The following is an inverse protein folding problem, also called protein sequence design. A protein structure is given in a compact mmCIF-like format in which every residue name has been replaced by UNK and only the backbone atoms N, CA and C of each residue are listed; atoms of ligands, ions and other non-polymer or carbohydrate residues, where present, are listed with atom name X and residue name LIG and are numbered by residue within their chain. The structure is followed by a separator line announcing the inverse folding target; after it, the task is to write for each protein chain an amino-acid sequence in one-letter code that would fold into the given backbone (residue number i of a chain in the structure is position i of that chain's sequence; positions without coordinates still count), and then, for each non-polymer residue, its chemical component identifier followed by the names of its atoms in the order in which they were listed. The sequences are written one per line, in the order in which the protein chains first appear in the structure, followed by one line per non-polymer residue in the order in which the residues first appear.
data_IF_220457960214
#
_entry.id   IF_220457960214
#
_cell.length_a   1.000
_cell.length_b   1.000
_cell.length_c   1.000
_cell.angle_alpha   90.00
_cell.angle_beta   90.00
_cell.angle_gamma   90.00
#
_symmetry.space_group_name_H-M   'P 1'
#
loop_
_entity.id
_entity.type
_entity.pdbx_description
1 polymer ?
#
# COMPACT_ATOMS: atom_id res chain seq x y z
N UNK A 1 -6.12 18.42 -6.98
CA UNK A 1 -7.47 18.57 -7.36
C UNK A 1 -7.69 20.20 -7.58
N UNK A 2 -7.81 21.00 -6.34
CA UNK A 2 -8.26 22.01 -5.89
C UNK A 2 -6.80 23.35 -7.10
N UNK A 3 -6.27 22.79 -6.90
CA UNK A 3 -5.04 23.73 -7.67
C UNK A 3 -5.06 23.64 -9.21
N UNK A 4 -5.55 22.28 -10.19
CA UNK A 4 -6.10 22.47 -11.13
C UNK A 4 -7.70 23.00 -11.68
N UNK A 5 -8.45 22.98 -10.93
CA UNK A 5 -9.69 23.60 -10.94
C UNK A 5 -9.00 24.93 -10.59
N UNK A 6 -8.52 25.86 -10.07
CA UNK A 6 -7.90 27.29 -10.14
C UNK A 6 -7.02 27.34 -10.88
N UNK A 7 -6.67 26.51 -12.02
CA UNK A 7 -6.32 27.28 -13.25
C UNK A 7 -6.99 26.45 -14.74
N UNK A 8 -8.61 26.65 -14.50
CA UNK A 8 -8.96 26.92 -15.14
C UNK A 8 -9.72 25.41 -16.31
N UNK A 9 -8.62 24.35 -15.66
CA UNK A 9 -9.44 22.76 -15.84
C UNK A 9 -10.72 22.59 -16.06
N UNK A 10 -11.38 22.58 -16.93
CA UNK A 10 -13.15 22.27 -16.55
C UNK A 10 -13.22 21.10 -16.12
N UNK A 11 -12.29 19.74 -16.16
CA UNK A 11 -12.22 18.60 -16.05
C UNK A 11 -10.74 17.89 -15.03
N UNK A 12 -10.30 18.72 -14.50
CA UNK A 12 -9.34 18.26 -13.43
C UNK A 12 -8.74 16.86 -13.58
N UNK A 13 -9.60 15.58 -13.39
CA UNK A 13 -9.71 14.27 -13.02
C UNK A 13 -9.41 13.90 -14.82
N UNK A 14 -9.98 13.74 -15.60
CA UNK A 14 -9.77 13.74 -16.56
C UNK A 14 -8.38 14.01 -17.70
N UNK A 15 -7.57 14.94 -17.08
CA UNK A 15 -6.76 15.73 -16.82
C UNK A 15 -5.65 14.98 -16.78
N UNK A 16 -5.77 14.71 -15.23
CA UNK A 16 -5.10 13.54 -14.55
C UNK A 16 -4.53 12.23 -14.61
N UNK A 17 -5.65 11.47 -15.13
CA UNK A 17 -5.98 10.35 -16.09
C UNK A 17 -5.35 10.56 -17.25
N UNK A 18 -5.36 11.68 -18.46
CA UNK A 18 -4.33 11.26 -19.30
C UNK A 18 -3.11 11.94 -19.29
N UNK A 19 -2.88 12.89 -18.37
CA UNK A 19 -1.26 13.17 -17.82
C UNK A 19 -0.44 11.67 -17.31
N UNK A 20 -1.11 10.52 -16.84
CA UNK A 20 -0.37 9.29 -16.76
C UNK A 20 0.28 8.60 -18.04
N UNK A 21 -0.67 8.67 -18.65
CA UNK A 21 0.25 8.47 -19.96
C UNK A 21 1.17 8.91 -20.34
N UNK A 22 1.71 10.24 -19.56
CA UNK A 22 3.03 10.78 -20.32
C UNK A 22 4.03 10.29 -19.26
N UNK A 23 4.35 9.61 -17.96
CA UNK A 23 4.91 9.00 -17.43
C UNK A 23 5.18 8.05 -18.29
N UNK A 24 6.86 8.24 -18.86
CA UNK A 24 7.08 7.42 -19.80
C UNK A 24 8.39 6.37 -18.91
N UNK A 25 8.70 6.91 -17.70
CA UNK A 25 10.09 6.07 -17.08
C UNK A 25 9.04 4.62 -16.60
N UNK A 26 8.02 5.19 -15.49
CA UNK A 26 7.31 3.66 -15.55
C UNK A 26 6.53 2.65 -16.71
N UNK A 27 6.07 3.27 -17.52
CA UNK A 27 5.51 2.55 -18.80
C UNK A 27 7.15 1.73 -19.41
N UNK A 28 8.05 1.82 -19.60
CA UNK A 28 9.09 1.68 -19.70
C UNK A 28 10.17 1.10 -18.71
N UNK A 29 9.59 1.09 -17.87
CA UNK A 29 10.13 0.32 -16.73
C UNK A 29 9.26 -1.26 -16.52
N UNK A 30 7.68 -1.31 -16.63
CA UNK A 30 7.11 -2.14 -16.75
C UNK A 30 7.38 -2.99 -18.18
N UNK A 31 7.66 -2.74 -19.45
CA UNK A 31 8.08 -3.08 -20.57
C UNK A 31 9.70 -3.71 -20.44
N UNK A 32 10.31 -3.46 -19.38
CA UNK A 32 11.79 -3.69 -19.70
C UNK A 32 11.62 -4.97 -18.62
N UNK A 33 10.87 -4.89 -17.30
CA UNK A 33 10.32 -6.50 -17.07
C UNK A 33 10.14 -7.43 -16.93
N UNK A 34 8.71 -7.69 -17.95
CA UNK A 34 7.95 -8.37 -19.34
C UNK A 34 9.60 -8.61 -20.22
N UNK A 35 10.28 -8.21 -20.36
CA UNK A 35 11.27 -8.11 -21.57
C UNK A 35 12.19 -9.38 -20.97
N UNK A 36 12.54 -8.92 -19.41
CA UNK A 36 13.79 -9.75 -18.64
C UNK A 36 12.87 -11.32 -18.19
N UNK A 37 11.28 -11.21 -18.04
CA UNK A 37 10.62 -12.30 -17.13
C UNK A 37 10.86 -13.33 -18.52
N UNK A 38 10.94 -12.93 -20.11
CA UNK A 38 10.63 -13.72 -20.77
C UNK A 38 12.01 -14.15 -21.46
N UNK A 39 12.95 -12.97 -21.48
CA UNK A 39 14.30 -13.36 -22.08
C UNK A 39 15.17 -13.99 -20.55
N UNK A 40 15.24 -14.11 -19.69
CA UNK A 40 15.89 -14.51 -18.39
C UNK A 40 17.34 -13.78 -18.85
N UNK A 41 17.03 -12.88 -19.16
CA UNK A 41 18.65 -12.38 -19.01
C UNK A 41 18.47 -11.39 -17.92
N UNK A 42 19.47 -11.36 -16.97
CA UNK A 42 19.26 -10.02 -16.31
C UNK A 42 20.31 -9.49 -16.56
N UNK A 43 20.84 -8.06 -16.33
CA UNK A 43 21.94 -7.60 -16.73
C UNK A 43 22.58 -6.57 -15.71
N UNK A 44 23.87 -6.81 -15.75
CA UNK A 44 24.53 -6.32 -14.59
C UNK A 44 24.85 -6.41 -13.37
N UNK A 45 24.21 -6.08 -11.98
CA UNK A 45 25.24 -6.25 -10.91
C UNK A 45 23.97 -7.12 -10.80
N UNK A 46 23.07 -7.57 -11.22
CA UNK A 46 21.75 -8.47 -10.40
C UNK A 46 22.21 -9.53 -11.50
N UNK A 47 22.54 -9.53 -12.49
CA UNK A 47 23.19 -11.21 -13.24
C UNK A 47 24.14 -11.36 -12.60
N UNK A 48 24.99 -11.06 -11.67
CA UNK A 48 26.37 -10.99 -11.05
C UNK A 48 25.83 -11.76 -9.50
N UNK A 49 25.09 -11.05 -9.06
CA UNK A 49 24.60 -11.17 -7.84
C UNK A 49 23.66 -12.60 -7.88
N UNK A 50 22.68 -13.13 -8.86
CA UNK A 50 22.20 -14.14 -9.17
C UNK A 50 22.84 -15.46 -9.50
N UNK A 51 24.30 -15.52 -10.39
CA UNK A 51 24.68 -15.99 -10.42
C UNK A 51 25.86 -16.64 -9.42
N UNK A 52 26.07 -15.75 -8.58
CA UNK A 52 26.61 -15.85 -7.23
C UNK A 52 25.94 -16.93 -6.44
N UNK A 53 24.81 -16.27 -6.69
CA UNK A 53 23.67 -17.70 -5.73
C UNK A 53 23.23 -18.77 -5.90
N UNK A 54 23.48 -19.17 -7.19
CA UNK A 54 23.00 -20.34 -7.93
C UNK A 54 24.34 -21.13 -8.10
N UNK A 55 25.67 -20.84 -8.51
CA UNK A 55 26.42 -21.54 -8.56
C UNK A 55 27.84 -21.81 -6.97
N UNK A 56 27.72 -20.51 -6.55
CA UNK A 56 28.21 -20.33 -5.11
C UNK A 56 26.74 -20.45 -4.19
N UNK A 57 26.37 -20.59 -3.98
CA UNK A 57 25.16 -20.89 -3.11
C UNK A 57 25.03 -19.86 -2.25
N UNK A 58 26.21 -18.51 -2.18
CA UNK A 58 25.80 -17.45 -1.68
C UNK A 58 24.77 -16.18 -2.11
N UNK A 59 24.27 -16.27 -0.67
CA UNK A 59 22.95 -15.26 -1.22
C UNK A 59 23.70 -14.04 -1.23
N UNK A 60 24.02 -13.74 0.12
CA UNK A 60 24.44 -12.60 0.48
C UNK A 60 26.19 -12.61 -0.34
N UNK A 61 26.51 -11.24 -0.71
CA UNK A 61 28.09 -11.08 -1.02
C UNK A 61 28.55 -10.76 0.58
N UNK A 62 30.03 -11.39 0.34
CA UNK A 62 31.00 -11.08 1.60
C UNK A 62 30.90 -9.76 1.95
N UNK A 63 30.71 -8.60 1.25
CA UNK A 63 31.15 -7.69 1.89
C UNK A 63 29.53 -6.93 2.20
N UNK A 64 28.35 -7.54 1.72
CA UNK A 64 27.05 -7.43 2.15
C UNK A 64 27.04 -6.74 3.86
N UNK A 65 26.43 -5.92 3.94
CA UNK A 65 25.62 -5.07 5.37
C UNK A 65 24.60 -5.54 5.40
N UNK A 66 24.09 -6.40 6.09
CA UNK A 66 22.50 -6.92 6.02
C UNK A 66 21.79 -5.96 7.08
N UNK A 67 20.88 -5.11 6.37
CA UNK A 67 20.28 -4.33 7.51
C UNK A 67 19.49 -4.41 8.64
N UNK A 68 19.25 -6.18 8.63
CA UNK A 68 18.96 -7.18 9.63
C UNK A 68 20.08 -8.12 10.28
N UNK A 69 20.97 -7.74 10.89
CA UNK A 69 21.73 -8.94 11.35
C UNK A 69 20.92 -10.11 12.10
N UNK A 70 21.02 -11.74 11.04
CA UNK A 70 20.79 -12.47 11.34
C UNK A 70 20.59 -13.09 13.65
N UNK A 71 20.98 -11.92 14.13
CA UNK A 71 21.13 -12.13 15.44
C UNK A 71 20.13 -11.45 15.84
N UNK A 72 19.44 -10.43 15.13
CA UNK A 72 17.98 -9.90 15.53
C UNK A 72 16.87 -10.53 15.27
N UNK A 73 16.90 -11.70 14.08
CA UNK A 73 15.48 -12.81 13.52
C UNK A 73 15.35 -13.68 14.63
N UNK A 74 16.29 -14.14 15.10
CA UNK A 74 16.77 -15.33 16.03
C UNK A 74 16.59 -14.93 17.69
N UNK A 75 15.93 -13.77 17.86
CA UNK A 75 15.77 -13.08 19.27
C UNK A 75 14.24 -14.21 19.47
N UNK A 76 14.87 -15.09 19.99
CA UNK A 76 13.94 -15.91 21.04
C UNK A 76 13.67 -15.53 22.42
N UNK A 77 12.22 -15.76 22.31
CA UNK A 77 11.01 -14.93 23.66
C UNK A 77 11.79 -15.19 25.14
N UNK A 78 11.73 -14.39 25.61
CA UNK A 78 12.48 -13.50 27.04
C UNK A 78 11.99 -15.21 27.68
N UNK A 79 12.88 -15.72 28.63
CA UNK A 79 12.76 -17.08 29.50
C UNK A 79 11.45 -16.84 29.79
N UNK A 80 10.19 -17.62 30.13
CA UNK A 80 9.02 -18.19 30.94
C UNK A 80 7.75 -16.76 30.15
N UNK A 81 8.20 -16.36 28.59
CA UNK A 81 7.13 -15.36 28.22
C UNK A 81 6.50 -16.42 27.05
N UNK A 82 5.18 -16.64 27.27
CA UNK A 82 4.39 -17.34 26.48
C UNK A 82 4.08 -16.14 25.06
N UNK A 83 4.37 -16.50 23.43
CA UNK A 83 3.78 -15.69 22.97
C UNK A 83 2.65 -15.66 22.95
N UNK A 84 1.71 -15.07 22.75
CA UNK A 84 0.16 -15.16 22.55
C UNK A 84 -0.16 -14.15 21.21
N UNK A 85 -0.50 -14.79 19.93
CA UNK A 85 -1.53 -14.08 19.01
C UNK A 85 -2.34 -13.04 19.08
N UNK A 86 -3.14 -13.00 20.47
CA UNK A 86 -4.20 -12.26 20.69
C UNK A 86 -3.19 -10.49 20.87
N UNK A 87 -2.10 -10.58 21.33
CA UNK A 87 -1.21 -9.20 21.38
C UNK A 87 -0.75 -8.70 19.60
N UNK A 88 -1.31 -9.59 19.05
CA UNK A 88 -0.84 -8.79 17.17
C UNK A 88 -2.28 -8.70 16.80
N UNK A 89 -3.32 -9.95 17.04
CA UNK A 89 -4.80 -9.49 16.26
C UNK A 89 -5.70 -8.69 16.93
N UNK A 90 -5.26 -8.74 18.19
CA UNK A 90 -6.65 -7.67 18.45
C UNK A 90 -5.85 -5.67 18.03
N UNK A 91 -4.80 -5.48 18.22
CA UNK A 91 -4.61 -3.82 17.64
C UNK A 91 -5.04 -4.02 15.99
N UNK A 92 -4.01 -4.99 15.11
CA UNK A 92 -4.60 -5.20 13.72
C UNK A 92 -5.95 -5.10 13.41
N UNK A 93 -6.96 -6.04 14.14
CA UNK A 93 -8.36 -5.57 14.14
C UNK A 93 -9.22 -4.84 14.62
N UNK A 94 -8.41 -4.53 15.64
CA UNK A 94 -8.57 -2.87 15.71
C UNK A 94 -8.77 -1.69 14.99
N UNK A 95 -7.47 -2.08 14.44
CA UNK A 95 -7.12 -0.92 13.49
C UNK A 95 -8.18 -1.05 11.88
N UNK A 96 -8.57 -2.28 11.68
CA UNK A 96 -9.28 -2.54 10.11
C UNK A 96 -10.75 -2.59 10.66
N UNK A 97 -11.26 -2.76 12.36
CA UNK A 97 -12.80 -2.24 12.55
C UNK A 97 -12.93 -0.99 12.50
N UNK A 98 -12.00 0.29 13.05
CA UNK A 98 -11.76 1.78 12.61
C UNK A 98 -12.23 2.51 11.61
N UNK A 99 -11.60 1.71 10.74
CA UNK A 99 -11.50 2.42 9.20
C UNK A 99 -12.98 2.42 9.05
N UNK A 100 -13.84 1.39 8.60
CA UNK A 100 -15.52 1.36 8.34
C UNK A 100 -16.03 2.38 9.26
N UNK A 101 -15.95 2.57 10.54
CA UNK A 101 -16.86 3.23 11.47
C UNK A 101 -15.87 4.83 11.27
N UNK A 102 -14.87 4.84 11.13
CA UNK A 102 -14.42 6.38 11.05
C UNK A 102 -15.14 6.91 9.68
N UNK A 103 -14.76 6.32 8.45
CA UNK A 103 -15.72 6.80 7.36
C UNK A 103 -16.78 6.79 7.36
N UNK A 104 -17.70 6.04 8.17
CA UNK A 104 -19.09 5.90 8.05
C UNK A 104 -19.56 7.49 9.57
N UNK A 105 -18.40 7.86 10.19
CA UNK A 105 -18.90 8.72 10.90
C UNK A 105 -18.57 9.86 10.22
N UNK A 106 -17.26 10.31 9.64
CA UNK A 106 -17.18 11.68 8.57
C UNK A 106 -18.01 11.89 7.85
N UNK A 107 -18.71 10.81 7.13
CA UNK A 107 -19.48 10.81 6.47
C UNK A 107 -21.15 11.04 6.81
N UNK A 108 -21.13 10.95 7.87
CA UNK A 108 -22.19 10.85 8.07
C UNK A 108 -23.34 12.18 8.10
N UNK A 109 -23.39 12.98 8.20
CA UNK A 109 -23.76 14.18 7.49
C UNK A 109 -24.31 14.68 6.43
N UNK A 110 -23.63 13.87 5.63
CA UNK A 110 -23.78 13.76 3.82
C UNK A 110 -24.80 13.11 3.51
N UNK A 111 -24.45 12.00 4.27
CA UNK A 111 -25.96 10.58 4.57
C UNK A 111 -27.26 10.93 4.65
N UNK A 112 -27.17 12.09 6.34
CA UNK A 112 -28.64 12.75 6.25
C UNK A 112 -29.07 13.38 5.69
N UNK A 113 -27.88 14.45 4.80
CA UNK A 113 -29.23 14.79 4.05
C UNK A 113 -29.38 14.89 2.47
N UNK A 114 -28.63 13.73 2.29
CA UNK A 114 -28.94 13.07 0.80
C UNK A 114 -29.87 11.87 0.99
N UNK A 115 -29.92 11.06 1.78
CA UNK A 115 -30.80 9.91 2.02
C UNK A 115 -31.76 10.20 2.99
N UNK A 116 -32.36 10.82 3.59
CA UNK A 116 -33.58 11.65 4.61
C UNK A 116 -34.31 10.08 4.89
N UNK A 117 -34.74 9.47 4.21
CA UNK A 117 -35.95 8.30 4.09
C UNK A 117 -35.47 6.99 4.27
N UNK A 118 -34.06 7.29 4.09
CA UNK A 118 -33.61 5.62 3.38
C UNK A 118 -33.22 5.04 5.01
N UNK A 119 -33.12 3.75 4.81
CA UNK A 119 -32.94 2.44 6.07
C UNK A 119 -31.02 2.78 6.43
N UNK A 120 -31.02 2.80 7.85
CA UNK A 120 -29.66 2.82 8.44
C UNK A 120 -28.79 2.48 7.74
N UNK A 121 -28.91 0.54 7.41
CA UNK A 121 -27.83 -0.21 6.83
C UNK A 121 -27.31 0.90 5.41
N UNK A 122 -28.38 1.23 4.98
CA UNK A 122 -28.38 2.47 3.49
C UNK A 122 -27.59 3.74 3.60
N UNK A 123 -27.93 4.02 4.82
CA UNK A 123 -27.21 5.19 5.63
C UNK A 123 -25.55 4.81 5.53
N UNK A 124 -25.26 4.21 6.05
CA UNK A 124 -24.13 3.71 6.62
C UNK A 124 -23.25 3.64 5.38
N UNK A 125 -23.79 2.79 4.37
CA UNK A 125 -22.87 2.52 3.25
C UNK A 125 -22.80 3.61 2.39
N UNK A 126 -23.80 5.00 2.10
CA UNK A 126 -23.37 5.76 1.58
C UNK A 126 -22.84 6.99 2.47
N UNK A 127 -22.51 6.79 3.71
CA UNK A 127 -21.61 7.87 4.76
C UNK A 127 -20.23 7.69 4.60
N UNK A 128 -19.86 5.76 4.64
CA UNK A 128 -18.05 4.94 4.14
C UNK A 128 -18.32 5.83 2.77
N UNK A 129 -18.92 5.61 1.82
CA UNK A 129 -17.99 6.22 0.26
C UNK A 129 -18.26 7.09 0.18
N UNK A 130 -18.55 8.26 1.20
CA UNK A 130 -18.56 10.21 1.05
C UNK A 130 -18.06 10.02 2.48
N UNK A 131 -16.94 9.54 3.36
CA UNK A 131 -16.26 9.58 4.02
C UNK A 131 -15.07 10.10 3.79
N UNK A 132 -14.24 10.78 4.50
CA UNK A 132 -12.84 11.36 4.18
C UNK A 132 -12.07 10.01 4.41
N UNK A 133 -10.94 10.14 3.85
CA UNK A 133 -9.90 8.72 4.34
C UNK A 133 -8.80 9.51 5.33
N UNK A 134 -8.31 10.46 5.29
CA UNK A 134 -7.59 11.60 5.68
C UNK A 134 -7.64 11.87 7.05
N UNK A 135 -9.19 12.38 7.48
CA UNK A 135 -9.56 12.54 8.40
C UNK A 135 -10.27 11.03 9.36
N UNK A 136 -10.63 10.16 8.57
CA UNK A 136 -9.98 8.28 9.41
C UNK A 136 -9.28 7.92 9.79
N UNK A 137 -7.70 8.24 9.73
CA UNK A 137 -6.84 7.62 10.01
C UNK A 137 -6.02 8.07 10.94
N UNK A 138 -5.99 9.97 10.69
CA UNK A 138 -5.46 10.67 12.05
C UNK A 138 -6.43 11.15 12.79
#
# INVERSE_FOLDING_TARGET
MTLLVAQGFDDPFATMIKALGYNFYPMLALLLVLIIIFSKKDFGPMARSERRAREEGKLLSDNAKPMISDAITSVTCKHGVKPKACNMVIPILTMVLMMPVLLAYTGWSSAMEKMPEAGVVQKVLFAIGQGSGSTAVL
#
